data_IF_599763093471
#
_entry.id   IF_599763093471
#
_cell.length_a   1.000
_cell.length_b   1.000
_cell.length_c   1.000
_cell.angle_alpha   90.00
_cell.angle_beta   90.00
_cell.angle_gamma   90.00
#
_symmetry.space_group_name_H-M   'P 1'
#
loop_
_entity.id
_entity.type
_entity.pdbx_description
1 polymer ?
#
# COMPACT_ATOMS: atom_id res chain seq x y z
N UNK A 1 26.66 -52.83 -17.27
CA UNK A 1 26.25 -51.38 -17.26
C UNK A 1 25.06 -51.40 -16.74
N UNK A 2 25.16 -50.85 -15.37
CA UNK A 2 24.28 -49.93 -14.96
C UNK A 2 24.29 -48.07 -15.21
N UNK A 3 23.25 -47.86 -16.03
CA UNK A 3 22.67 -46.56 -16.41
C UNK A 3 22.35 -46.05 -15.12
N UNK A 4 23.18 -45.16 -14.04
CA UNK A 4 22.70 -44.09 -13.27
C UNK A 4 22.17 -42.83 -13.51
N UNK A 5 21.00 -42.96 -13.72
CA UNK A 5 20.18 -41.80 -14.34
C UNK A 5 20.19 -40.67 -13.00
N UNK A 6 20.79 -39.54 -12.83
CA UNK A 6 20.83 -38.83 -11.99
C UNK A 6 19.87 -37.80 -12.43
N UNK A 7 18.43 -37.97 -11.33
CA UNK A 7 17.78 -36.85 -11.14
C UNK A 7 17.68 -35.61 -10.84
N UNK A 8 18.11 -34.50 -12.18
CA UNK A 8 18.37 -33.54 -11.38
C UNK A 8 16.76 -33.03 -11.08
N UNK A 9 16.53 -32.83 -9.43
CA UNK A 9 15.97 -31.94 -8.77
C UNK A 9 15.95 -30.52 -9.29
N UNK A 10 14.77 -30.38 -10.33
CA UNK A 10 14.93 -28.69 -10.58
C UNK A 10 14.15 -28.19 -8.74
N UNK A 11 14.82 -27.70 -8.02
CA UNK A 11 14.48 -26.76 -7.12
C UNK A 11 13.39 -25.95 -8.05
N UNK A 12 11.89 -25.71 -7.03
CA UNK A 12 11.17 -24.98 -7.81
C UNK A 12 11.15 -23.88 -7.02
N UNK A 13 12.00 -22.84 -7.57
CA UNK A 13 12.15 -21.40 -7.24
C UNK A 13 10.44 -21.17 -6.30
N UNK A 14 10.54 -20.86 -5.75
CA UNK A 14 9.20 -20.20 -4.91
C UNK A 14 8.75 -19.12 -5.92
N UNK A 15 7.75 -19.37 -6.50
CA UNK A 15 7.33 -18.21 -7.58
C UNK A 15 6.96 -16.96 -7.17
N UNK A 16 8.34 -15.64 -7.61
CA UNK A 16 8.08 -14.31 -6.91
C UNK A 16 6.94 -13.77 -7.46
N UNK A 17 6.68 -13.05 -6.63
CA UNK A 17 4.97 -12.26 -6.44
C UNK A 17 5.10 -11.24 -7.95
N UNK A 18 3.69 -11.93 -8.03
CA UNK A 18 3.66 -10.98 -9.48
C UNK A 18 3.92 -9.23 -9.57
N UNK A 19 3.67 -8.95 -8.33
CA UNK A 19 3.72 -6.98 -8.16
C UNK A 19 4.88 -7.29 -7.40
N UNK A 20 5.89 -7.61 -7.54
CA UNK A 20 7.09 -7.01 -6.46
C UNK A 20 7.08 -5.30 -6.01
N UNK A 21 7.37 -5.21 -4.98
CA UNK A 21 7.31 -4.09 -4.69
C UNK A 21 8.61 -3.64 -5.25
N UNK A 22 8.40 -2.21 -6.37
CA UNK A 22 10.22 -2.08 -6.72
C UNK A 22 10.50 -0.81 -6.26
N UNK A 23 10.11 -0.09 -4.98
CA UNK A 23 9.68 1.42 -4.83
C UNK A 23 8.71 2.34 -4.52
N UNK A 24 8.54 3.37 -4.12
CA UNK A 24 7.22 4.22 -4.11
C UNK A 24 6.11 3.54 -5.55
N UNK A 25 4.99 3.71 -5.17
CA UNK A 25 3.78 3.45 -6.10
C UNK A 25 4.08 4.76 -6.59
N UNK A 26 4.06 5.26 -7.82
CA UNK A 26 4.42 6.47 -8.77
C UNK A 26 3.52 6.95 -8.46
N UNK A 27 1.66 6.63 -7.96
CA UNK A 27 0.68 7.25 -8.57
C UNK A 27 0.21 8.41 -7.80
N UNK A 28 0.01 9.34 -8.82
CA UNK A 28 -0.72 10.65 -8.30
C UNK A 28 -1.86 10.95 -8.51
N UNK A 29 -2.37 12.30 -7.89
CA UNK A 29 -3.33 12.96 -7.66
C UNK A 29 -4.18 13.11 -9.75
N UNK A 30 -5.58 13.29 -9.63
CA UNK A 30 -6.03 12.77 -11.02
C UNK A 30 -5.10 11.46 -11.79
N UNK A 31 -4.40 10.68 -11.72
CA UNK A 31 -4.47 9.42 -12.81
C UNK A 31 -5.80 8.85 -12.14
N UNK A 32 -6.02 8.32 -13.16
CA UNK A 32 -7.20 7.36 -13.59
C UNK A 32 -6.52 5.45 -13.18
N UNK A 33 -7.62 4.91 -12.68
CA UNK A 33 -6.94 3.87 -11.92
C UNK A 33 -8.14 2.53 -12.34
N UNK A 34 -8.15 1.70 -12.19
CA UNK A 34 -8.86 0.27 -12.01
C UNK A 34 -8.39 -0.90 -11.41
N UNK A 35 -9.20 -1.31 -10.59
CA UNK A 35 -9.04 -2.35 -9.93
C UNK A 35 -9.31 -3.47 -10.07
N UNK A 36 -8.12 -4.88 -10.15
CA UNK A 36 -8.83 -6.18 -10.16
C UNK A 36 -8.69 -6.91 -8.65
N UNK A 37 -9.61 -8.07 -8.38
CA UNK A 37 -8.90 -8.63 -7.57
C UNK A 37 -7.83 -9.57 -7.14
N UNK A 38 -6.98 -10.02 -6.20
CA UNK A 38 -6.01 -11.33 -5.88
C UNK A 38 -7.15 -11.60 -5.30
N UNK A 39 -5.93 -12.34 -4.29
CA UNK A 39 -5.99 -13.13 -3.03
C UNK A 39 -7.15 -12.75 -2.07
N UNK A 40 -7.75 -13.21 -1.35
CA UNK A 40 -8.93 -13.45 -0.39
C UNK A 40 -10.05 -13.97 -0.69
N UNK A 41 -10.76 -13.70 0.51
CA UNK A 41 -12.85 -14.10 0.29
C UNK A 41 -13.03 -12.94 1.30
N UNK A 42 -12.86 -12.09 1.84
CA UNK A 42 -13.40 -11.40 2.63
C UNK A 42 -14.24 -10.41 2.51
N UNK A 43 -14.41 -10.51 0.80
CA UNK A 43 -14.85 -8.94 0.04
C UNK A 43 -14.44 -7.78 0.20
N UNK A 44 -12.92 -7.68 1.00
CA UNK A 44 -11.56 -6.39 1.51
C UNK A 44 -10.60 -7.29 0.67
N UNK A 45 -9.48 -6.45 0.62
CA UNK A 45 -8.75 -7.18 0.79
C UNK A 45 -7.29 -7.13 -0.25
N UNK A 46 -6.32 -7.90 -0.50
CA UNK A 46 -5.34 -7.80 -1.64
C UNK A 46 -6.03 -8.00 -2.97
N UNK A 47 -6.22 -6.39 -3.62
CA UNK A 47 -6.30 -6.06 -4.28
C UNK A 47 -5.04 -5.10 -5.62
N UNK A 48 -5.50 -5.03 -7.32
CA UNK A 48 -4.35 -5.01 -7.94
C UNK A 48 -4.66 -3.52 -8.45
N UNK A 49 -4.17 -2.32 -8.19
CA UNK A 49 -4.12 -1.25 -8.16
C UNK A 49 -3.39 -1.57 -9.59
N UNK A 50 -4.24 -0.57 -10.99
CA UNK A 50 -3.78 -0.94 -12.03
C UNK A 50 -3.87 0.50 -12.81
N UNK A 51 -2.73 1.09 -13.74
CA UNK A 51 -3.21 2.58 -14.63
C UNK A 51 -3.97 1.83 -15.13
N UNK A 52 -4.80 3.30 -15.24
CA UNK A 52 -5.76 3.33 -16.83
C UNK A 52 -4.97 3.78 -17.85
N UNK A 53 -5.04 3.51 -19.30
CA UNK A 53 -4.05 3.86 -20.51
C UNK A 53 -4.45 5.66 -20.83
N UNK A 54 -3.20 6.40 -20.72
CA UNK A 54 -1.49 5.75 -20.69
C UNK A 54 -1.36 5.22 -19.15
N UNK A 55 -0.58 4.76 -19.42
CA UNK A 55 -0.04 3.70 -18.27
C UNK A 55 0.95 4.86 -17.16
N UNK A 56 0.76 5.30 -15.82
CA UNK A 56 1.48 6.30 -15.54
C UNK A 56 1.92 5.97 -14.39
N UNK A 57 2.32 4.53 -13.64
CA UNK A 57 3.09 3.75 -12.65
C UNK A 57 2.64 2.05 -12.86
N UNK A 58 3.41 1.52 -12.37
CA UNK A 58 3.32 0.18 -12.44
C UNK A 58 2.13 -0.76 -11.38
N UNK A 59 1.83 -1.80 -11.95
CA UNK A 59 0.62 -2.06 -11.19
C UNK A 59 1.10 -2.70 -9.68
N UNK A 60 -0.03 -2.32 -8.50
CA UNK A 60 0.81 -2.68 -7.39
C UNK A 60 -0.37 -3.15 -6.50
N UNK A 61 0.15 -3.84 -5.54
CA UNK A 61 -0.90 -5.11 -4.10
C UNK A 61 -1.39 -3.92 -3.41
N UNK A 62 -2.59 -3.61 -2.94
CA UNK A 62 -3.56 -3.11 -1.96
C UNK A 62 -4.02 -3.69 -1.09
N UNK A 63 -4.52 -2.83 -0.21
CA UNK A 63 -5.98 -3.19 0.88
C UNK A 63 -7.00 -2.47 1.09
N UNK A 64 -8.23 -2.46 1.25
CA UNK A 64 -9.61 -1.71 1.64
C UNK A 64 -8.79 -1.33 3.00
N UNK A 65 -9.43 -0.01 3.64
CA UNK A 65 -9.44 0.59 4.67
C UNK A 65 -10.69 0.53 5.30
N UNK A 66 -11.74 0.82 4.95
CA UNK A 66 -13.36 0.65 5.32
C UNK A 66 -14.13 -0.43 4.49
N UNK A 67 -15.00 -0.89 5.39
CA UNK A 67 -16.24 -1.83 5.51
C UNK A 67 -16.74 -1.34 4.73
N UNK A 68 -17.41 0.00 4.87
CA UNK A 68 -18.96 0.62 4.42
C UNK A 68 -18.92 1.30 2.91
N UNK A 69 -17.59 1.44 2.47
CA UNK A 69 -17.16 1.87 0.99
C UNK A 69 -16.66 0.82 -0.21
N UNK A 70 -17.45 0.69 -1.41
CA UNK A 70 -17.71 -0.44 -2.13
C UNK A 70 -16.32 -0.11 -3.45
N UNK A 71 -15.74 -0.97 -4.31
CA UNK A 71 -15.45 -0.84 -5.47
C UNK A 71 -15.35 -1.85 -6.17
N UNK A 72 -15.83 -1.57 -7.45
CA UNK A 72 -16.26 -2.62 -8.53
C UNK A 72 -15.11 -3.06 -9.35
N UNK A 73 -15.13 -4.45 -9.28
CA UNK A 73 -13.67 -4.83 -9.91
C UNK A 73 -13.69 -4.96 -11.31
N UNK A 74 -12.23 -4.99 -12.12
CA UNK A 74 -12.40 -5.11 -13.54
C UNK A 74 -11.99 -3.70 -14.44
N UNK A 75 -11.14 -4.49 -15.46
CA UNK A 75 -10.84 -3.08 -16.51
C UNK A 75 -11.64 -1.73 -16.84
N UNK A 76 -13.03 -2.49 -17.25
CA UNK A 76 -14.03 -1.47 -17.61
C UNK A 76 -14.66 -0.52 -17.01
N UNK A 77 -13.91 -0.63 -15.37
CA UNK A 77 -14.20 0.38 -14.56
C UNK A 77 -13.06 1.62 -14.20
N UNK A 78 -13.54 2.46 -13.91
CA UNK A 78 -12.29 3.48 -13.85
C UNK A 78 -12.72 4.39 -12.44
N UNK A 79 -11.44 4.90 -11.90
CA UNK A 79 -11.52 5.52 -10.67
C UNK A 79 -10.22 6.91 -10.42
N UNK A 80 -10.76 8.20 -10.42
CA UNK A 80 -10.36 9.14 -10.12
C UNK A 80 -9.36 9.51 -8.72
N UNK A 81 -8.04 8.97 -9.38
CA UNK A 81 -7.37 9.49 -7.67
C UNK A 81 -7.26 11.20 -7.32
N UNK A 82 -8.65 11.44 -6.34
CA UNK A 82 -9.39 12.45 -5.63
C UNK A 82 -8.22 12.84 -5.03
N UNK A 83 -7.80 12.14 -4.01
CA UNK A 83 -6.43 12.73 -3.36
C UNK A 83 -5.37 11.24 -2.40
N UNK A 84 -4.17 11.62 -1.82
CA UNK A 84 -3.07 11.06 -1.58
C UNK A 84 -3.09 11.61 -0.22
N UNK A 85 -3.62 10.93 0.58
CA UNK A 85 -3.62 11.65 2.37
C UNK A 85 -3.14 10.81 3.13
N UNK A 86 -2.95 11.03 4.22
CA UNK A 86 -2.73 10.04 5.52
C UNK A 86 -4.42 10.06 5.95
N UNK A 87 -5.69 10.42 6.03
CA UNK A 87 -6.90 9.29 6.29
C UNK A 87 -7.74 9.04 5.11
N UNK A 88 -8.53 8.33 5.45
CA UNK A 88 -9.87 7.77 4.94
C UNK A 88 -10.52 8.79 4.83
N UNK A 89 -11.04 8.75 3.30
CA UNK A 89 -12.16 10.54 3.33
C UNK A 89 -13.18 10.28 4.57
N UNK A 90 -13.94 9.38 5.19
CA UNK A 90 -14.76 9.64 6.09
C UNK A 90 -15.13 8.14 6.96
N UNK A 91 -14.02 7.70 8.12
CA UNK A 91 -14.00 6.72 9.19
C UNK A 91 -15.20 6.88 10.16
N UNK A 92 -16.50 7.48 9.62
CA UNK A 92 -17.61 8.21 10.53
C UNK A 92 -16.78 9.14 11.10
N UNK A 93 -16.06 9.75 11.23
CA UNK A 93 -15.39 10.81 12.55
C UNK A 93 -15.85 12.68 11.93
N UNK A 94 -16.34 12.64 10.84
CA UNK A 94 -16.23 14.09 9.78
C UNK A 94 -15.73 14.43 9.38
N UNK A 95 -15.71 15.64 8.43
CA UNK A 95 -14.74 16.29 6.96
C UNK A 95 -13.10 16.32 7.45
N UNK A 96 -12.93 15.25 8.24
CA UNK A 96 -11.49 15.57 9.06
C UNK A 96 -10.60 14.41 8.07
N UNK A 97 -11.46 13.67 7.85
CA UNK A 97 -11.48 12.17 7.55
C UNK A 97 -11.18 10.73 8.59
N UNK A 98 -10.77 9.83 8.54
CA UNK A 98 -10.09 9.09 9.67
C UNK A 98 -8.78 9.03 9.44
N UNK A 99 -7.91 9.31 10.48
CA UNK A 99 -6.48 9.35 10.55
C UNK A 99 -5.84 7.55 10.27
N UNK A 100 -5.28 7.35 9.17
CA UNK A 100 -4.37 5.90 9.55
C UNK A 100 -4.13 5.80 10.49
N UNK A 101 -3.85 4.29 10.95
CA UNK A 101 -2.96 4.22 12.49
C UNK A 101 -1.69 3.38 12.21
N UNK A 102 -1.00 4.10 12.17
CA UNK A 102 0.43 3.95 12.62
C UNK A 102 0.90 2.19 12.52
N UNK A 103 0.09 1.35 12.73
CA UNK A 103 -0.26 -0.09 12.80
C UNK A 103 -0.09 -0.43 11.54
N UNK A 104 -1.43 0.24 10.71
CA UNK A 104 -1.26 -0.64 9.17
C UNK A 104 -0.48 0.14 8.75
N UNK A 105 -0.18 1.37 9.06
CA UNK A 105 0.81 1.50 7.82
C UNK A 105 2.48 0.55 7.74
N UNK A 106 2.42 0.40 9.16
CA UNK A 106 3.60 -0.83 9.69
C UNK A 106 3.56 -2.12 8.64
N UNK A 107 2.17 -2.60 9.22
CA UNK A 107 1.72 -3.83 8.44
C UNK A 107 1.91 -3.49 6.50
N UNK A 108 0.85 -2.73 6.58
CA UNK A 108 0.89 -2.86 4.45
C UNK A 108 2.46 -2.20 4.30
N UNK A 109 3.43 -2.05 4.88
CA UNK A 109 4.58 -1.47 4.18
C UNK A 109 5.47 -2.79 4.42
N UNK A 110 5.53 -3.49 5.30
CA UNK A 110 5.97 -4.95 5.45
C UNK A 110 5.63 -5.86 4.48
N UNK A 111 4.27 -5.53 4.54
CA UNK A 111 3.36 -6.69 3.49
C UNK A 111 4.06 -6.28 1.65
N UNK A 112 4.18 -5.29 1.72
CA UNK A 112 4.74 -4.59 0.47
C UNK A 112 6.17 -4.88 0.31
N UNK A 113 7.17 -4.61 1.19
CA UNK A 113 8.37 -5.31 0.91
C UNK A 113 8.83 -6.78 1.25
N UNK A 114 7.73 -7.64 0.98
CA UNK A 114 7.79 -9.34 1.34
C UNK A 114 8.48 -9.33 2.26
N UNK A 115 8.06 -8.79 3.19
CA UNK A 115 8.60 -9.25 4.98
C UNK A 115 7.90 -8.81 5.84
N UNK A 116 6.43 -9.14 5.80
CA UNK A 116 5.48 -9.32 6.69
C UNK A 116 5.83 -10.79 7.11
N UNK A 117 6.03 -10.84 8.74
CA UNK A 117 6.23 -12.17 9.18
C UNK A 117 5.15 -13.05 9.32
N UNK A 118 5.62 -14.32 8.94
CA UNK A 118 4.55 -15.50 8.39
C UNK A 118 3.12 -15.03 7.43
N UNK A 119 3.47 -13.91 6.54
CA UNK A 119 2.65 -14.31 5.54
C UNK A 119 2.76 -15.00 4.68
N UNK A 120 2.25 -15.58 4.15
CA UNK A 120 2.98 -16.49 2.42
C UNK A 120 3.05 -15.93 1.58
N UNK A 121 4.17 -15.61 0.76
CA UNK A 121 4.22 -14.86 -0.80
C UNK A 121 4.15 -15.76 -1.65
N UNK A 122 3.58 -16.94 -1.29
CA UNK A 122 3.67 -17.55 -2.88
C UNK A 122 1.93 -17.63 -3.58
N UNK A 123 1.57 -17.95 -4.38
CA UNK A 123 0.25 -18.60 -4.80
C UNK A 123 -0.91 -19.40 -4.54
N UNK A 124 -0.87 -19.90 -3.49
CA UNK A 124 -1.66 -20.95 -2.83
C UNK A 124 -2.77 -20.56 -1.91
N UNK A 125 -3.23 -21.70 -1.17
CA UNK A 125 -4.45 -21.99 -0.12
C UNK A 125 -3.69 -20.56 0.69
N UNK A 126 -2.65 -20.65 1.31
CA UNK A 126 -2.21 -20.13 2.41
C UNK A 126 -1.61 -18.39 1.91
N UNK A 127 -1.50 -18.31 0.65
CA UNK A 127 -1.57 -16.94 0.45
C UNK A 127 -3.28 -16.23 0.61
N UNK A 128 -4.10 -17.11 0.42
CA UNK A 128 -5.46 -16.59 0.52
C UNK A 128 -5.70 -16.54 1.96
N UNK A 129 -5.01 -17.60 2.89
CA UNK A 129 -5.15 -17.53 4.15
C UNK A 129 -5.01 -15.84 4.75
N UNK A 130 -3.54 -15.90 3.95
CA UNK A 130 -3.22 -14.64 4.66
C UNK A 130 -3.21 -13.80 4.30
N UNK A 131 -4.19 -13.16 3.51
CA UNK A 131 -4.42 -11.85 2.57
C UNK A 131 -6.13 -11.84 3.38
N UNK A 132 -6.68 -12.59 3.86
CA UNK A 132 -7.87 -12.50 4.64
C UNK A 132 -7.73 -12.66 6.34
N UNK A 133 -6.74 -12.85 6.58
CA UNK A 133 -6.59 -12.63 8.13
C UNK A 133 -5.47 -11.07 8.06
N UNK A 134 -4.88 -10.50 7.20
CA UNK A 134 -4.08 -9.07 6.97
C UNK A 134 -5.53 -8.35 6.88
N UNK A 135 -6.15 -7.91 6.16
CA UNK A 135 -7.54 -7.00 5.70
C UNK A 135 -8.66 -7.65 7.06
N UNK A 136 -8.87 -8.56 7.82
CA UNK A 136 -9.43 -8.87 9.21
C UNK A 136 -8.66 -7.80 10.21
N UNK A 137 -7.58 -7.56 10.36
CA UNK A 137 -6.12 -6.78 11.23
C UNK A 137 -6.05 -5.40 10.40
N UNK A 138 -5.79 -5.25 9.56
CA UNK A 138 -6.29 -3.37 9.20
C UNK A 138 -7.91 -2.89 9.68
N UNK A 139 -8.79 -4.19 9.18
CA UNK A 139 -10.04 -3.36 9.61
C UNK A 139 -10.31 -3.62 11.39
N UNK A 140 -9.75 -4.54 12.22
CA UNK A 140 -9.43 -4.71 13.75
C UNK A 140 -9.29 -3.11 14.39
N UNK A 141 -7.92 -2.83 13.45
CA UNK A 141 -6.87 -1.47 14.00
C UNK A 141 -7.40 -0.50 13.21
N UNK A 142 -8.04 -0.07 12.26
CA UNK A 142 -8.97 1.14 12.07
C UNK A 142 -10.19 1.14 12.43
N UNK A 143 -10.68 0.02 13.29
CA UNK A 143 -12.22 0.23 14.28
C UNK A 143 -13.15 -0.22 13.02
N UNK A 144 -12.63 -0.59 12.07
CA UNK A 144 -13.55 -1.31 11.15
C UNK A 144 -14.67 -2.78 11.37
N UNK A 145 -16.12 -2.39 10.91
CA UNK A 145 -16.79 -3.70 11.04
C UNK A 145 -16.22 -5.09 10.44
N UNK A 146 -16.43 -6.65 10.71
CA UNK A 146 -15.70 -7.52 10.13
C UNK A 146 -14.67 -7.51 11.23
N UNK A 147 -13.77 -6.84 11.69
CA UNK A 147 -12.21 -6.96 11.93
C UNK A 147 -11.86 -8.00 12.77
N UNK A 148 -10.59 -8.81 13.36
CA UNK A 148 -10.80 -9.63 13.76
C UNK A 148 -9.19 -9.62 14.94
N UNK A 149 -8.98 -9.67 15.94
CA UNK A 149 -7.65 -9.96 16.83
C UNK A 149 -7.46 -11.03 16.91
N UNK A 150 -8.01 -11.98 16.14
CA UNK A 150 -7.43 -13.24 16.96
C UNK A 150 -6.71 -14.18 15.35
N UNK A 151 -6.12 -15.59 16.09
CA UNK A 151 -5.42 -15.95 15.01
C UNK A 151 -4.07 -15.55 14.61
N UNK A 152 -3.57 -15.45 13.32
CA UNK A 152 -2.25 -14.79 12.76
C UNK A 152 -2.61 -13.20 12.59
N UNK A 153 -4.16 -12.81 12.40
CA UNK A 153 -4.39 -10.98 12.27
C UNK A 153 -3.91 -11.00 13.58
N UNK A 154 -4.41 -11.15 14.95
CA UNK A 154 -3.95 -10.71 16.14
C UNK A 154 -2.17 -10.79 16.34
N UNK A 155 -1.39 -11.63 15.94
CA UNK A 155 -0.23 -12.04 15.93
C UNK A 155 0.50 -10.57 15.12
N UNK A 156 -0.01 -10.15 14.07
CA UNK A 156 0.44 -8.80 13.30
C UNK A 156 -0.34 -7.76 13.80
N UNK A 157 -1.03 -7.40 15.10
CA UNK A 157 -1.79 -6.15 15.37
C UNK A 157 -1.01 -6.43 17.21
N UNK A 158 -0.10 -7.53 17.52
CA UNK A 158 0.59 -7.34 18.49
C UNK A 158 2.06 -6.96 17.99
N UNK A 159 2.36 -7.69 16.84
CA UNK A 159 3.97 -7.46 16.12
C UNK A 159 3.91 -5.48 15.98
N UNK A 160 2.97 -5.03 15.44
CA UNK A 160 2.97 -3.56 15.20
C UNK A 160 2.85 -2.65 16.03
N UNK A 161 2.83 -3.14 16.98
CA UNK A 161 2.14 -2.11 18.35
C UNK A 161 3.50 -1.53 18.89
N UNK A 162 3.29 0.03 19.03
CA UNK A 162 4.64 0.57 19.47
C UNK A 162 5.79 0.21 18.74
N UNK A 163 5.73 -0.21 17.15
CA UNK A 163 6.98 0.22 16.45
C UNK A 163 6.94 1.26 15.24
N UNK A 164 5.86 1.66 15.06
CA UNK A 164 5.64 3.10 14.31
C UNK A 164 4.69 4.08 15.05
N UNK A 165 5.25 5.30 15.35
CA UNK A 165 4.96 6.47 15.45
C UNK A 165 3.76 7.78 14.32
N UNK A 166 4.17 6.87 13.38
CA UNK A 166 3.77 7.96 12.30
C UNK A 166 3.52 6.89 11.28
N UNK A 167 2.92 7.08 10.28
CA UNK A 167 2.50 6.32 8.75
C UNK A 167 3.60 5.93 7.90
N UNK A 168 4.80 6.65 7.95
CA UNK A 168 5.88 6.47 7.84
C UNK A 168 5.82 6.72 5.67
N UNK A 169 5.85 6.22 4.78
CA UNK A 169 5.93 6.55 3.44
C UNK A 169 4.31 6.04 2.99
N UNK A 170 3.47 5.52 3.92
CA UNK A 170 2.09 4.80 3.62
C UNK A 170 0.96 5.95 3.65
N UNK A 171 0.18 6.02 2.67
CA UNK A 171 -1.07 7.02 2.40
C UNK A 171 -2.05 6.09 1.80
N UNK A 172 -3.27 6.82 2.09
CA UNK A 172 -4.31 6.59 1.49
C UNK A 172 -4.84 7.25 0.19
N UNK A 173 -5.51 6.20 -0.80
CA UNK A 173 -5.60 6.69 -1.85
C UNK A 173 -7.43 6.46 -1.96
N UNK A 174 -7.54 8.19 -1.96
CA UNK A 174 -8.98 8.77 -1.96
C UNK A 174 -9.73 8.31 -3.32
N UNK A 175 -10.58 7.37 -3.43
CA UNK A 175 -10.77 7.42 -4.70
C UNK A 175 -11.94 8.04 -5.03
N UNK A 176 -12.71 8.95 -6.29
CA UNK A 176 -13.84 8.63 -6.83
C UNK A 176 -14.13 7.75 -7.96
N UNK A 177 -15.51 7.52 -8.37
CA UNK A 177 -15.90 7.07 -9.20
C UNK A 177 -16.65 7.80 -10.14
N UNK A 178 -17.00 7.49 -11.09
CA UNK A 178 -18.36 8.28 -12.27
C UNK A 178 -19.41 8.42 -12.11
N UNK A 179 -19.92 9.59 -11.75
CA UNK A 179 -21.67 9.77 -11.91
C UNK A 179 -22.31 10.38 -12.59
N UNK A 180 -23.00 9.62 -13.77
CA UNK A 180 -23.83 9.76 -14.59
C UNK A 180 -24.70 10.73 -14.52
N UNK A 181 -24.93 11.53 -13.62
CA UNK A 181 -26.27 12.33 -13.35
C UNK A 181 -25.73 13.38 -13.03
N UNK A 182 -24.19 14.03 -13.05
CA UNK A 182 -23.49 14.99 -13.03
C UNK A 182 -22.73 14.84 -13.95
N UNK A 183 -22.17 13.76 -15.07
CA UNK A 183 -21.33 13.95 -15.48
C UNK A 183 -19.69 14.27 -15.16
N UNK A 184 -19.27 13.96 -13.93
CA UNK A 184 -18.31 13.92 -13.20
C UNK A 184 -17.85 12.61 -12.67
N UNK A 185 -16.38 13.34 -11.62
CA UNK A 185 -16.10 11.75 -11.22
C UNK A 185 -15.99 12.50 -9.28
N UNK A 186 -17.35 12.31 -9.14
CA UNK A 186 -17.84 12.82 -7.42
C UNK A 186 -18.45 11.62 -6.35
N UNK A 187 -18.22 11.01 -6.90
CA UNK A 187 -19.21 9.47 -6.30
C UNK A 187 -17.96 9.14 -5.68
N UNK A 188 -17.68 9.26 -4.45
CA UNK A 188 -16.74 8.07 -3.39
C UNK A 188 -16.65 7.30 -4.03
N UNK A 189 -15.74 6.47 -3.29
CA UNK A 189 -15.11 4.78 -3.67
C UNK A 189 -14.44 4.35 -2.30
N UNK A 190 -14.54 2.90 -2.47
CA UNK A 190 -13.41 2.81 -1.25
C UNK A 190 -12.05 3.26 -1.69
N UNK A 191 -11.86 3.75 -0.22
CA UNK A 191 -10.11 3.82 0.06
C UNK A 191 -9.32 2.97 0.34
N UNK A 192 -7.76 3.00 -0.48
CA UNK A 192 -7.01 1.88 -0.87
C UNK A 192 -5.61 2.67 -0.52
N UNK A 193 -4.83 1.70 0.58
CA UNK A 193 -3.24 1.91 0.83
C UNK A 193 -2.46 1.79 -0.29
N UNK A 194 -1.55 3.08 -0.73
CA UNK A 194 0.16 3.17 -0.78
C UNK A 194 0.67 3.66 0.03
N UNK A 195 2.19 3.12 -1.02
CA UNK A 195 3.42 3.72 -0.57
C UNK A 195 3.67 4.65 -1.43
N UNK A 196 3.92 6.38 -1.20
CA UNK A 196 4.18 7.06 -1.54
C UNK A 196 5.68 7.41 -1.39
N UNK A 197 6.55 8.00 -2.01
CA UNK A 197 7.86 8.72 -1.98
C UNK A 197 7.53 9.75 -0.42
N UNK A 198 8.29 9.19 0.57
CA UNK A 198 8.35 10.49 1.37
C UNK A 198 8.78 11.61 0.63
N UNK A 199 8.35 13.13 0.92
CA UNK A 199 8.82 14.61 0.21
C UNK A 199 10.24 14.40 1.13
N UNK A 200 11.62 14.01 0.79
CA UNK A 200 12.60 14.47 1.50
C UNK A 200 12.56 15.40 2.60
N UNK A 201 12.97 15.62 3.79
CA UNK A 201 12.83 16.94 4.63
C UNK A 201 13.45 17.76 3.87
N UNK A 202 13.25 19.21 2.87
CA UNK A 202 14.02 19.96 2.46
C UNK A 202 15.42 20.50 3.06
N UNK A 203 15.36 20.03 4.36
CA UNK A 203 16.11 20.33 5.37
C UNK A 203 17.70 19.88 4.60
N UNK A 204 17.53 18.50 4.17
CA UNK A 204 19.20 18.17 3.37
C UNK A 204 19.59 18.84 2.43
N UNK A 205 18.77 19.62 1.63
CA UNK A 205 19.64 20.27 0.32
C UNK A 205 19.89 21.98 1.47
N UNK A 206 19.24 22.14 2.06
CA UNK A 206 19.65 23.54 2.63
C UNK A 206 21.05 23.00 3.08
N UNK A 207 21.62 22.43 3.97
CA UNK A 207 22.70 21.43 4.65
C UNK A 207 23.97 21.59 3.47
N UNK A 208 23.37 20.93 2.35
CA UNK A 208 24.22 20.75 1.17
C UNK A 208 24.82 22.15 0.67
N UNK A 209 23.81 23.49 0.42
CA UNK A 209 24.37 24.93 0.00
C UNK A 209 24.95 25.30 0.71
N UNK A 210 24.61 24.77 2.68
CA UNK A 210 25.49 25.72 3.62
C UNK A 210 26.96 25.56 3.64
N UNK A 211 26.89 24.21 3.68
CA UNK A 211 28.19 23.22 4.04
C UNK A 211 29.14 24.00 2.82
N UNK A 212 29.09 24.37 1.50
CA UNK A 212 29.63 24.42 0.40
C UNK A 212 30.17 26.06 0.38
N UNK A 213 29.09 27.27 1.34
CA UNK A 213 29.21 28.30 1.67
C UNK A 213 30.27 28.85 2.62
N UNK A 214 30.53 27.79 3.45
CA UNK A 214 31.20 27.83 4.54
C UNK A 214 33.00 27.91 4.19
N UNK A 215 32.77 27.22 3.76
CA UNK A 215 34.38 26.98 3.26
C UNK A 215 35.32 28.36 1.97
N UNK A 216 34.31 28.35 1.26
CA UNK A 216 34.49 30.12 0.74
C UNK A 216 35.40 30.95 1.63
N UNK A 217 34.77 31.73 2.92
CA UNK A 217 35.04 32.31 3.98
C UNK A 217 36.19 32.32 4.83
N UNK A 218 36.54 30.96 4.70
CA UNK A 218 37.87 31.13 5.50
C UNK A 218 39.15 31.03 4.84
N UNK A 219 38.73 31.11 3.49
CA UNK A 219 39.85 31.58 2.80
C UNK A 219 40.19 33.10 2.47
N UNK A 220 39.83 33.89 2.98
CA UNK A 220 39.83 35.34 2.55
C UNK A 220 40.68 36.03 3.66
N UNK A 221 40.45 35.22 5.36
CA UNK A 221 41.18 36.04 6.30
C UNK A 221 42.87 35.30 6.44
N UNK A 222 42.98 35.99 5.64
CA UNK A 222 45.31 35.59 5.59
C UNK A 222 45.77 36.83 4.55
N UNK A 223 45.34 38.35 5.15
CA UNK A 223 46.65 38.80 4.93
C UNK A 223 46.78 39.75 5.92
#
# INVERSE_FOLDING_TARGET
MVVLILALAVAATPGRAAYPFVGPDDVKVGDFIWIDDSYGSTNGGEFIVHPHSPASFTAFETFCIETTEYITLGSGQKYLVGGITGSAFYGSVGPAGDPLDPRTAYLFYHFRQGTLFNYDYGTGALRVASADDLQRAIWWIEGESGGSNAGQAGTWIAEATGKWNDIGPVRVLNLYAYNSQTGAYDIRAQDLLVIVPIPEPVFFQLGALAGMGGLGLLRLRRR
#
